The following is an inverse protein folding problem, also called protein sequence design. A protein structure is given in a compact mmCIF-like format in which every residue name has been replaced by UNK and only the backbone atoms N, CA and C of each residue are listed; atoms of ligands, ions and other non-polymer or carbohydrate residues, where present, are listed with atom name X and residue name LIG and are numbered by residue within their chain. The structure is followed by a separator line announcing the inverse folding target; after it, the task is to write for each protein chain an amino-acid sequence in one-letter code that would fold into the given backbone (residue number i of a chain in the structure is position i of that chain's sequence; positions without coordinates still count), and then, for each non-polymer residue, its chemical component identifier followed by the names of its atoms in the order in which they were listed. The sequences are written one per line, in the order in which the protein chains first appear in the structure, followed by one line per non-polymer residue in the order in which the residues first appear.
data_IF_938721455555
#
_entry.id   IF_938721455555
#
_cell.length_a   1.000
_cell.length_b   1.000
_cell.length_c   1.000
_cell.angle_alpha   90.00
_cell.angle_beta   90.00
_cell.angle_gamma   90.00
#
_symmetry.space_group_name_H-M   'P 1'
#
loop_
_entity.id
_entity.type
_entity.pdbx_description
1 polymer ?
#
# COMPACT_ATOMS: atom_id res chain seq x y z
N UNK A 1 -28.98 4.19 -12.40
CA UNK A 1 -28.15 3.96 -11.38
C UNK A 1 -26.65 3.85 -11.16
N UNK A 2 -26.19 5.08 -10.67
CA UNK A 2 -24.93 4.99 -10.85
C UNK A 2 -24.16 3.74 -9.93
N UNK A 3 -23.30 2.67 -10.51
CA UNK A 3 -22.73 2.25 -9.78
C UNK A 3 -21.58 2.91 -9.05
N UNK A 4 -21.91 3.33 -7.66
CA UNK A 4 -20.57 3.82 -6.82
C UNK A 4 -19.93 2.77 -6.75
N UNK A 5 -18.87 2.92 -7.55
CA UNK A 5 -17.73 1.95 -6.83
C UNK A 5 -17.20 1.96 -5.70
N UNK A 6 -17.73 1.59 -4.86
CA UNK A 6 -17.15 1.56 -3.41
C UNK A 6 -16.21 0.77 -3.10
N UNK A 7 -14.84 1.14 -2.85
CA UNK A 7 -13.86 0.67 -2.12
C UNK A 7 -13.85 -0.09 -0.69
N UNK A 8 -13.84 -1.16 -0.28
CA UNK A 8 -13.77 -1.84 0.77
C UNK A 8 -12.80 -1.54 1.28
N UNK A 9 -12.09 -0.55 2.41
CA UNK A 9 -10.82 -0.16 2.62
C UNK A 9 -10.56 -1.24 4.09
N UNK A 10 -11.54 -2.03 4.67
CA UNK A 10 -11.30 -2.83 5.82
C UNK A 10 -11.10 -4.11 5.01
N UNK A 11 -11.76 -4.61 4.14
CA UNK A 11 -11.22 -5.90 3.39
C UNK A 11 -10.14 -5.96 2.43
N UNK A 12 -9.94 -4.55 2.09
CA UNK A 12 -8.38 -4.80 1.19
C UNK A 12 -7.42 -5.03 2.60
N UNK A 13 -7.35 -4.54 3.95
CA UNK A 13 -6.74 -4.17 5.13
C UNK A 13 -6.68 -5.37 5.28
N UNK A 14 -7.54 -6.46 5.35
CA UNK A 14 -7.79 -7.67 5.82
C UNK A 14 -7.04 -8.58 4.71
N UNK A 15 -7.65 -8.51 3.37
CA UNK A 15 -6.46 -9.43 2.86
C UNK A 15 -4.69 -9.11 2.69
N UNK A 16 -4.61 -7.64 2.79
CA UNK A 16 -2.83 -7.65 3.23
C UNK A 16 -2.25 -7.92 3.89
N UNK A 17 -2.97 -8.56 5.28
CA UNK A 17 -2.82 -8.56 6.41
C UNK A 17 -2.43 -10.66 6.49
N UNK A 18 -3.35 -10.99 5.10
CA UNK A 18 -3.17 -12.22 4.89
C UNK A 18 -2.06 -12.48 4.24
N UNK A 19 -2.02 -11.69 3.41
CA UNK A 19 -0.57 -11.59 2.38
C UNK A 19 0.92 -12.32 3.35
N UNK A 20 1.01 -11.72 4.65
CA UNK A 20 1.79 -11.94 5.52
C UNK A 20 2.29 -13.05 6.64
N UNK A 21 2.34 -14.02 6.79
CA UNK A 21 1.67 -14.88 7.80
C UNK A 21 3.10 -14.38 9.46
N UNK A 22 1.78 -14.58 10.30
CA UNK A 22 1.99 -14.39 11.47
C UNK A 22 3.27 -14.97 12.30
N UNK A 23 3.48 -16.11 11.18
CA UNK A 23 4.76 -16.65 11.93
C UNK A 23 5.82 -17.07 10.86
N UNK A 24 6.97 -16.10 11.21
CA UNK A 24 8.62 -16.34 10.35
C UNK A 24 8.94 -16.88 11.70
N UNK A 25 10.25 -17.84 11.52
CA UNK A 25 11.18 -18.30 12.90
C UNK A 25 11.49 -17.02 13.02
N UNK A 26 11.49 -16.11 14.14
CA UNK A 26 11.94 -14.91 14.89
C UNK A 26 11.30 -14.29 16.35
N UNK A 27 10.31 -15.29 16.52
CA UNK A 27 9.45 -14.11 17.47
C UNK A 27 10.05 -12.79 18.65
N UNK A 28 10.52 -11.84 17.91
CA UNK A 28 11.12 -10.89 18.33
C UNK A 28 10.72 -9.27 17.76
N UNK A 29 10.42 -8.03 18.98
CA UNK A 29 10.02 -6.93 18.47
C UNK A 29 10.43 -6.10 16.90
N UNK A 30 11.18 -6.64 16.62
CA UNK A 30 11.27 -6.12 15.61
C UNK A 30 11.21 -6.80 14.25
N UNK A 31 10.94 -7.64 14.21
CA UNK A 31 10.16 -8.67 13.13
C UNK A 31 8.45 -8.22 13.39
N UNK A 32 8.02 -8.05 14.95
CA UNK A 32 6.22 -7.56 14.39
C UNK A 32 6.35 -5.99 13.85
N UNK A 33 7.35 -5.31 14.58
CA UNK A 33 7.70 -3.72 13.57
C UNK A 33 7.70 -3.47 12.20
N UNK A 34 8.42 -4.66 11.87
CA UNK A 34 8.52 -5.08 10.21
C UNK A 34 7.61 -5.36 9.34
N UNK A 35 6.84 -6.33 9.86
CA UNK A 35 5.55 -6.82 9.50
C UNK A 35 4.51 -5.39 9.53
N UNK A 36 4.36 -4.66 10.69
CA UNK A 36 3.62 -4.27 10.61
C UNK A 36 3.34 -2.47 9.61
N UNK A 37 5.08 -2.38 9.22
CA UNK A 37 5.92 -1.08 8.60
C UNK A 37 5.09 -1.73 7.56
N UNK A 38 5.38 -2.79 6.92
CA UNK A 38 4.85 -3.58 5.43
C UNK A 38 3.70 -3.13 5.32
N UNK A 39 2.62 -4.14 6.27
CA UNK A 39 1.44 -4.01 5.81
C UNK A 39 0.66 -2.52 5.57
N UNK A 40 1.34 -1.09 6.44
CA UNK A 40 1.01 -0.24 6.77
C UNK A 40 1.44 0.90 5.18
N UNK A 41 2.82 0.57 4.57
CA UNK A 41 3.22 0.77 3.31
C UNK A 41 2.32 0.24 2.63
N UNK A 42 1.93 -1.09 2.29
CA UNK A 42 0.92 -1.02 1.03
C UNK A 42 -0.36 -0.66 1.54
N UNK A 43 -1.07 -0.79 2.47
CA UNK A 43 -2.32 -0.04 2.79
C UNK A 43 -1.86 1.36 2.36
N UNK A 44 -1.40 2.02 2.48
CA UNK A 44 -0.86 3.62 1.93
C UNK A 44 -1.06 3.74 0.48
N UNK A 45 -0.35 2.77 0.00
CA UNK A 45 -0.16 2.87 -1.66
C UNK A 45 -1.51 2.51 -2.13
N UNK A 46 -1.86 1.19 -1.53
CA UNK A 46 -3.48 0.50 -2.52
C UNK A 46 -4.40 2.05 -2.21
N UNK A 47 -4.38 2.27 -1.07
CA UNK A 47 -5.30 3.68 -1.12
C UNK A 47 -5.14 5.16 -1.75
N UNK A 48 -3.79 5.34 -1.96
CA UNK A 48 -3.75 6.41 -3.01
C UNK A 48 -3.64 5.47 -4.53
N UNK A 49 -3.81 4.53 -4.59
CA UNK A 49 -3.88 3.76 -5.82
C UNK A 49 -5.21 4.13 -6.38
N UNK A 50 -6.22 4.14 -5.19
CA UNK A 50 -7.52 3.95 -5.33
C UNK A 50 -8.19 5.68 -6.15
N UNK A 51 -7.43 6.64 -5.16
CA UNK A 51 -7.30 8.27 -5.32
C UNK A 51 -6.89 8.04 -7.15
N UNK A 52 -5.70 7.57 -7.17
CA UNK A 52 -5.21 7.92 -8.53
C UNK A 52 -5.98 7.70 -9.37
N UNK A 53 -6.63 6.18 -9.68
CA UNK A 53 -7.69 5.95 -10.26
C UNK A 53 -9.00 6.61 -10.62
N UNK A 54 -9.12 6.78 -9.49
CA UNK A 54 -10.46 7.76 -9.55
C UNK A 54 -9.44 9.47 -9.82
N UNK A 55 -9.07 9.50 -9.68
CA UNK A 55 -8.48 11.34 -10.64
C UNK A 55 -8.51 10.86 -12.08
N UNK A 56 -7.87 9.93 -12.26
CA UNK A 56 -7.82 9.36 -14.06
C UNK A 56 -8.87 8.93 -14.22
N UNK A 57 -9.68 8.39 -14.03
CA UNK A 57 -11.04 7.38 -14.90
C UNK A 57 -10.72 6.69 -14.82
N UNK A 58 -9.56 5.45 -14.17
CA UNK A 58 -9.41 4.21 -14.70
C UNK A 58 -10.52 3.34 -14.02
N UNK A 59 -10.42 2.10 -14.67
CA UNK A 59 -10.64 1.24 -14.39
C UNK A 59 -10.04 0.10 -13.20
N UNK A 60 -9.44 0.67 -12.51
CA UNK A 60 -8.07 -0.24 -11.64
C UNK A 60 -8.52 0.30 -9.96
N UNK A 61 -7.58 -0.61 -9.21
CA UNK A 61 -7.71 -0.14 -8.30
C UNK A 61 -6.24 -0.89 -7.04
N UNK A 62 -6.59 -0.16 -6.30
CA UNK A 62 -5.06 -0.51 -5.06
C UNK A 62 -3.78 -0.55 -5.75
N UNK A 63 -2.99 -1.71 -5.69
CA UNK A 63 -1.75 -1.96 -6.10
C UNK A 63 -1.50 -2.11 -7.88
N UNK A 64 -2.61 -2.70 -8.46
CA UNK A 64 -3.02 -2.60 -10.06
C UNK A 64 -2.47 -1.30 -10.59
N UNK A 65 -3.52 -0.21 -9.93
CA UNK A 65 -3.72 1.51 -10.25
C UNK A 65 -1.84 1.78 -10.32
N UNK A 66 -1.31 1.68 -9.07
CA UNK A 66 -0.38 2.22 -9.05
C UNK A 66 1.01 1.49 -10.10
N UNK A 67 0.81 -0.20 -10.12
CA UNK A 67 2.03 -0.86 -11.28
C UNK A 67 1.05 -0.41 -12.44
N UNK A 68 0.05 -0.01 -12.98
CA UNK A 68 -0.18 0.82 -13.99
C UNK A 68 0.08 2.39 -14.08
N UNK A 69 0.16 2.68 -13.29
CA UNK A 69 0.69 4.26 -13.68
C UNK A 69 2.15 3.78 -13.62
N UNK A 70 3.22 3.09 -13.11
CA UNK A 70 4.23 3.06 -13.27
C UNK A 70 4.86 2.47 -14.86
N UNK A 71 3.80 1.84 -15.49
CA UNK A 71 4.16 1.20 -16.20
C UNK A 71 4.15 2.16 -17.48
N UNK A 72 2.69 3.25 -17.67
CA UNK A 72 2.96 4.19 -18.38
C UNK A 72 3.59 5.37 -18.11
N UNK A 73 4.20 5.53 -16.94
CA UNK A 73 5.32 6.53 -17.08
C UNK A 73 6.74 6.18 -17.53
N UNK A 74 7.19 4.89 -16.73
CA UNK A 74 8.20 4.51 -17.36
C UNK A 74 8.51 3.59 -18.19
N UNK A 75 7.60 3.02 -18.91
CA UNK A 75 7.92 1.70 -20.15
C UNK A 75 8.21 0.61 -19.11
N UNK A 76 8.08 0.14 -17.86
CA UNK A 76 8.78 -0.91 -17.20
C UNK A 76 7.97 -2.20 -17.42
N UNK A 77 8.68 -2.88 -17.46
CA UNK A 77 7.80 -4.57 -17.41
C UNK A 77 7.12 -4.80 -16.24
N UNK A 78 6.13 -5.11 -16.02
CA UNK A 78 5.07 -5.24 -15.19
C UNK A 78 6.04 -6.19 -13.94
N UNK A 79 6.44 -7.34 -14.05
CA UNK A 79 7.56 -8.13 -13.71
C UNK A 79 8.88 -7.57 -13.02
N UNK A 80 8.75 -6.74 -13.32
CA UNK A 80 10.29 -5.57 -13.13
C UNK A 80 9.92 -4.62 -11.99
N UNK A 81 8.11 -4.24 -12.18
CA UNK A 81 7.67 -3.31 -11.32
C UNK A 81 7.14 -4.32 -9.57
N UNK A 82 7.04 -5.38 -9.86
CA UNK A 82 6.85 -6.55 -9.03
C UNK A 82 7.96 -6.66 -8.00
N UNK A 83 8.78 -6.79 -8.92
CA UNK A 83 10.06 -7.31 -7.83
C UNK A 83 10.26 -5.79 -6.72
N UNK A 84 10.22 -4.50 -7.12
CA UNK A 84 10.21 -3.49 -6.62
C UNK A 84 10.13 -3.47 -5.03
N UNK A 85 10.60 -3.23 -4.06
CA UNK A 85 10.40 -2.65 -3.00
C UNK A 85 8.96 -1.91 -3.10
N UNK A 86 8.20 -1.61 -1.93
CA UNK A 86 7.23 -1.11 -2.16
C UNK A 86 7.10 0.37 -1.70
N UNK A 87 8.39 1.00 -0.75
CA UNK A 87 8.82 1.98 -0.89
C UNK A 87 9.26 2.80 -2.59
N UNK A 88 10.21 2.06 -2.86
CA UNK A 88 10.60 2.39 -4.43
C UNK A 88 9.32 2.55 -5.86
N UNK A 89 8.43 1.76 -5.03
CA UNK A 89 7.19 2.10 -5.87
C UNK A 89 6.59 3.29 -5.89
N UNK A 90 6.40 3.35 -4.41
CA UNK A 90 5.89 5.12 -3.92
C UNK A 90 6.53 6.39 -4.73
N UNK A 91 8.14 5.99 -4.01
CA UNK A 91 8.92 7.28 -3.92
C UNK A 91 9.11 7.26 -6.01
N UNK A 92 8.94 6.32 -7.09
CA UNK A 92 8.93 6.27 -8.02
C UNK A 92 7.34 7.60 -8.79
N UNK A 93 6.71 7.77 -8.07
CA UNK A 93 5.25 7.95 -8.06
C UNK A 93 5.06 9.04 -7.01
N UNK A 94 5.79 9.37 -6.06
CA UNK A 94 5.49 10.56 -5.04
C UNK A 94 4.94 12.12 -4.83
N UNK A 95 5.62 12.21 -6.11
CA UNK A 95 5.19 14.11 -6.75
C UNK A 95 3.68 13.64 -7.44
N UNK A 96 3.72 12.65 -8.23
CA UNK A 96 1.84 12.28 -8.70
C UNK A 96 0.84 12.09 -7.59
N UNK A 97 1.58 11.15 -6.25
CA UNK A 97 1.00 10.97 -5.03
C UNK A 97 0.06 11.94 -4.59
N UNK A 98 1.50 12.97 -4.57
CA UNK A 98 1.11 13.73 -3.43
C UNK A 98 0.20 15.05 -3.43
N UNK A 99 -0.54 15.14 -4.65
CA UNK A 99 -1.46 16.13 -5.21
C UNK A 99 -2.59 15.75 -4.99
N UNK A 100 -2.81 14.07 -5.01
CA UNK A 100 -4.24 13.42 -4.57
C UNK A 100 -5.08 13.73 -2.94
N UNK A 101 -6.07 14.05 -3.38
CA UNK A 101 -7.54 13.70 -2.25
C UNK A 101 -7.09 12.35 -1.34
N UNK A 102 -6.91 12.17 -0.10
CA UNK A 102 -7.00 10.96 0.26
C UNK A 102 -8.15 10.62 0.94
N UNK A 103 -8.65 9.47 0.45
CA UNK A 103 -10.39 8.77 0.71
C UNK A 103 -10.45 9.52 2.14
N UNK A 104 -11.83 9.74 2.41
CA UNK A 104 -11.93 9.77 3.64
C UNK A 104 -12.04 8.52 4.73
N UNK A 105 -12.67 7.54 4.01
CA UNK A 105 -12.93 5.92 4.40
C UNK A 105 -11.80 5.42 4.42
N UNK A 106 -10.63 5.53 3.84
CA UNK A 106 -9.60 4.78 3.99
C UNK A 106 -8.62 5.42 5.31
N UNK A 107 -8.70 6.83 5.44
CA UNK A 107 -8.34 7.59 6.84
C UNK A 107 -9.07 6.74 8.27
N UNK A 108 -9.88 6.91 7.88
CA UNK A 108 -11.04 6.36 8.86
C UNK A 108 -10.64 4.58 9.93
N UNK A 109 -10.40 3.99 8.07
CA UNK A 109 -9.61 2.75 8.62
C UNK A 109 -8.26 2.44 9.14
N UNK A 110 -6.93 3.27 8.86
CA UNK A 110 -6.54 4.03 9.46
C UNK A 110 -6.40 3.85 10.73
N UNK A 111 -7.17 5.06 10.89
CA UNK A 111 -6.57 5.54 12.71
C UNK A 111 -7.41 4.81 13.25
N UNK A 112 -8.59 3.73 13.25
CA UNK A 112 -8.75 2.90 13.82
C UNK A 112 -8.42 1.72 14.04
N UNK A 113 -7.02 1.10 12.72
CA UNK A 113 -6.62 -0.05 12.66
C UNK A 113 -4.91 -0.13 12.78
N UNK A 114 -4.64 0.61 12.18
CA UNK A 114 -3.13 0.63 11.82
C UNK A 114 -2.70 1.89 12.73
N UNK A 115 -2.44 2.95 13.07
CA UNK A 115 -1.92 3.98 13.93
C UNK A 115 -2.02 3.45 15.46
N UNK A 116 -3.03 2.58 15.61
CA UNK A 116 -2.25 1.91 17.40
C UNK A 116 -1.37 1.08 17.22
N UNK A 117 -1.45 0.72 15.98
CA UNK A 117 0.04 -0.52 16.12
C UNK A 117 1.67 0.14 16.03
N UNK A 118 1.31 1.26 14.82
CA UNK A 118 2.45 1.43 14.32
C UNK A 118 2.00 3.45 13.69
N UNK A 119 2.82 4.41 15.44
CA UNK A 119 2.15 5.55 15.74
C UNK A 119 3.45 6.61 14.31
N UNK A 120 2.57 7.66 13.61
CA UNK A 120 3.20 8.36 12.67
C UNK A 120 2.03 8.71 12.29
N UNK A 121 1.48 9.63 11.72
CA UNK A 121 0.13 10.06 11.34
C UNK A 121 0.12 9.62 10.07
N UNK A 122 -0.98 9.42 9.16
CA UNK A 122 -0.89 9.45 7.72
C UNK A 122 -1.60 10.32 7.32
N UNK A 123 -1.05 10.54 5.92
CA UNK A 123 -1.95 11.94 4.92
C UNK A 123 -1.03 13.41 5.16
N UNK A 124 0.07 13.63 5.97
CA UNK A 124 0.79 14.61 5.16
C UNK A 124 2.29 13.98 5.76
N UNK A 125 2.51 13.20 6.57
CA UNK A 125 4.14 13.06 7.07
C UNK A 125 4.43 11.63 6.50
N UNK A 126 6.02 11.81 6.04
CA UNK A 126 6.49 10.78 5.45
C UNK A 126 7.02 9.48 5.87
N UNK A 127 6.69 9.49 7.25
CA UNK A 127 7.31 8.67 8.61
C UNK A 127 6.93 7.21 7.51
N UNK A 128 5.79 6.56 7.40
CA UNK A 128 5.63 5.38 6.69
C UNK A 128 6.35 4.97 5.98
N UNK A 129 7.36 5.99 5.20
CA UNK A 129 8.48 5.55 4.50
C UNK A 129 9.70 5.50 5.07
N UNK A 130 10.05 6.09 5.89
CA UNK A 130 11.15 6.77 7.13
C UNK A 130 12.05 5.21 7.31
N UNK A 131 11.71 3.56 7.63
CA UNK A 131 12.43 3.16 8.22
C UNK A 131 12.64 1.74 7.21
N UNK A 132 13.45 1.67 6.59
CA UNK A 132 14.45 0.39 6.37
C UNK A 132 14.23 -0.27 7.73
N UNK A 133 13.46 -1.22 7.45
CA UNK A 133 13.93 -2.32 8.57
C UNK A 133 15.03 -3.26 7.99
N UNK A 134 16.45 -3.60 8.36
CA UNK A 134 17.38 -4.00 7.99
C UNK A 134 17.15 -5.22 7.99
N UNK A 135 17.27 -6.13 7.02
CA UNK A 135 17.40 -7.50 7.05
C UNK A 135 15.92 -8.15 7.25
N UNK A 136 15.16 -7.56 7.44
CA UNK A 136 13.53 -8.36 6.88
C UNK A 136 13.60 -8.99 5.01
N UNK A 137 13.36 -10.02 4.79
CA UNK A 137 12.75 -10.24 4.03
C UNK A 137 11.51 -10.60 3.81
N UNK A 138 11.04 -9.13 3.08
CA UNK A 138 9.42 -9.33 2.97
C UNK A 138 9.47 -10.43 1.40
N UNK A 139 8.16 -11.11 1.31
CA UNK A 139 7.49 -11.92 0.56
C UNK A 139 7.98 -11.38 -0.80
N UNK A 140 8.50 -11.56 -1.92
CA UNK A 140 8.99 -11.03 -2.96
C UNK A 140 8.24 -10.36 -3.75
N UNK A 141 6.63 -10.80 -3.69
CA UNK A 141 5.77 -10.33 -4.15
C UNK A 141 4.46 -10.37 -3.07
N UNK A 142 3.64 -9.75 -3.08
CA UNK A 142 2.09 -10.19 -2.73
C UNK A 142 1.73 -10.66 -3.58
N UNK A 143 1.98 -12.16 -3.19
CA UNK A 143 0.85 -12.98 -4.06
C UNK A 143 -0.21 -12.54 -4.46
N UNK A 144 -0.34 -12.11 -5.84
CA UNK A 144 -2.13 -11.31 -6.01
C UNK A 144 -2.44 -10.90 -5.28
N UNK A 145 -2.28 -9.43 -4.24
CA UNK A 145 -3.25 -8.41 -4.09
C UNK A 145 -4.48 -8.04 -5.24
N UNK A 146 -5.47 -9.37 -5.55
CA UNK A 146 -6.44 -9.22 -6.24
C UNK A 146 -7.34 -8.41 -5.57
N UNK A 147 -7.37 -7.22 -4.92
CA UNK A 147 -8.56 -6.65 -4.32
C UNK A 147 -9.98 -6.22 -5.21
N UNK A 148 -10.51 -7.25 -5.38
CA UNK A 148 -11.92 -7.59 -5.52
C UNK A 148 -12.75 -7.01 -5.25
#
# INVERSE_FOLDING_TARGET
MKNEYRFGYDEMLIQIQACVPDSQKGDGLPMTMARAQWISQVFVLCTLGNSLARDKGWRLWGMDAIEYALMRRYSWPLETIREMPIRDRWLALHEELADLQWDEEAQQVWLAKIEPVLPGAPGTDYDVWRSDAPGFQLPQAPGYLVVR
#
